data_IF_030511880931
#
_entry.id   IF_030511880931
#
_cell.length_a   1.000
_cell.length_b   1.000
_cell.length_c   1.000
_cell.angle_alpha   90.00
_cell.angle_beta   90.00
_cell.angle_gamma   90.00
#
_symmetry.space_group_name_H-M   'P 1'
#
loop_
_entity.id
_entity.type
_entity.pdbx_description
1 polymer ?
#
# COMPACT_ATOMS: atom_id res chain seq x y z
N UNK A 1 -36.27 1.46 0.44
CA UNK A 1 -36.53 3.22 0.41
C UNK A 1 -35.02 3.55 0.51
N UNK A 2 -34.81 4.36 0.08
CA UNK A 2 -33.60 5.41 0.12
C UNK A 2 -33.60 6.34 1.06
N UNK A 3 -32.31 5.70 1.76
CA UNK A 3 -32.36 6.59 3.20
C UNK A 3 -31.72 7.95 3.23
N UNK A 4 -32.56 9.14 3.86
CA UNK A 4 -32.28 10.18 4.24
C UNK A 4 -31.11 10.72 4.67
N UNK A 5 -30.35 11.81 4.03
CA UNK A 5 -29.42 12.66 4.33
C UNK A 5 -29.06 12.33 5.90
N UNK A 6 -30.18 12.74 6.78
CA UNK A 6 -30.06 12.79 8.07
C UNK A 6 -29.92 11.16 8.79
N UNK A 7 -30.15 10.29 8.59
CA UNK A 7 -29.97 9.19 8.75
C UNK A 7 -28.56 8.71 8.69
N UNK A 8 -28.40 9.36 7.67
CA UNK A 8 -27.01 8.87 7.11
C UNK A 8 -26.07 9.46 8.07
N UNK A 9 -25.85 10.78 8.22
CA UNK A 9 -25.39 11.17 9.27
C UNK A 9 -25.38 10.63 10.61
N UNK A 10 -26.46 10.62 11.02
CA UNK A 10 -26.50 9.46 12.38
C UNK A 10 -25.88 8.50 12.30
N UNK A 11 -26.01 7.48 11.55
CA UNK A 11 -25.46 6.31 11.28
C UNK A 11 -23.59 6.73 11.48
N UNK A 12 -23.17 8.09 10.72
CA UNK A 12 -21.87 7.99 10.50
C UNK A 12 -21.49 8.22 12.08
N UNK A 13 -22.21 8.86 12.89
CA UNK A 13 -21.88 9.59 14.37
C UNK A 13 -21.77 8.38 14.81
N UNK A 14 -22.64 7.32 15.10
CA UNK A 14 -23.03 6.15 15.98
C UNK A 14 -21.81 5.14 15.75
N UNK A 15 -20.98 5.46 14.30
CA UNK A 15 -19.90 4.44 14.00
C UNK A 15 -19.20 5.03 14.56
N UNK A 16 -18.95 6.35 13.90
CA UNK A 16 -17.42 6.87 14.80
C UNK A 16 -17.09 6.52 16.15
N UNK A 17 -18.29 7.08 17.18
CA UNK A 17 -18.51 6.38 18.38
C UNK A 17 -17.85 5.47 18.79
N UNK A 18 -18.54 4.45 18.16
CA UNK A 18 -18.19 2.75 18.01
C UNK A 18 -16.74 2.78 18.09
N UNK A 19 -16.10 2.68 16.93
CA UNK A 19 -14.64 3.29 16.56
C UNK A 19 -13.65 3.94 18.16
N UNK A 20 -14.23 4.91 18.38
CA UNK A 20 -13.26 5.54 19.77
C UNK A 20 -13.82 4.69 20.52
N UNK A 21 -14.29 4.08 21.07
CA UNK A 21 -14.99 3.20 22.50
C UNK A 21 -13.94 2.05 21.86
N UNK A 22 -14.03 1.42 20.75
CA UNK A 22 -12.95 0.36 20.77
C UNK A 22 -11.55 0.47 20.91
N UNK A 23 -10.99 1.80 20.14
CA UNK A 23 -9.83 2.09 20.83
C UNK A 23 -9.27 2.05 22.12
N UNK A 24 -10.32 2.61 22.45
CA UNK A 24 -9.94 3.16 24.16
C UNK A 24 -9.93 1.92 24.80
N UNK A 25 -10.86 0.80 24.04
CA UNK A 25 -10.91 -0.55 25.07
C UNK A 25 -9.60 -1.58 24.79
N UNK A 26 -8.78 -0.74 23.58
CA UNK A 26 -7.71 -1.48 23.04
C UNK A 26 -6.30 -0.57 23.69
N UNK A 27 -6.62 0.37 24.49
CA UNK A 27 -5.49 1.01 25.27
C UNK A 27 -4.61 2.28 23.95
N UNK A 28 -5.84 2.36 23.03
CA UNK A 28 -5.07 3.06 21.89
C UNK A 28 -5.81 4.90 21.67
N UNK A 29 -5.82 5.54 21.29
CA UNK A 29 -5.78 7.25 21.66
C UNK A 29 -7.42 7.04 21.18
N UNK A 30 -8.48 7.81 21.80
CA UNK A 30 -9.69 7.44 21.46
C UNK A 30 -9.84 8.31 19.76
N UNK A 31 -8.85 9.32 19.48
CA UNK A 31 -8.68 9.74 17.90
C UNK A 31 -7.64 9.23 17.43
N UNK A 32 -7.91 8.35 16.26
CA UNK A 32 -6.37 8.02 15.68
C UNK A 32 -4.99 9.40 15.18
N UNK A 33 -3.86 8.92 15.75
CA UNK A 33 -2.80 9.98 15.61
C UNK A 33 -2.99 9.84 13.83
N UNK A 34 -2.96 11.15 13.38
CA UNK A 34 -1.82 11.50 12.17
C UNK A 34 -0.91 11.58 11.82
N UNK A 35 -0.50 10.73 11.18
CA UNK A 35 1.30 10.39 11.51
C UNK A 35 1.78 11.58 10.38
N UNK A 36 2.51 12.33 10.55
CA UNK A 36 2.99 13.61 10.11
C UNK A 36 3.20 13.02 8.40
N UNK A 37 3.21 14.32 8.11
CA UNK A 37 3.94 13.67 6.34
C UNK A 37 5.16 14.27 5.78
N UNK A 38 5.78 13.55 6.56
CA UNK A 38 7.32 13.76 5.95
C UNK A 38 8.39 13.66 5.12
N UNK A 39 7.30 13.02 3.60
CA UNK A 39 8.36 12.66 2.48
C UNK A 39 8.19 14.00 1.50
N UNK A 40 9.32 14.43 0.72
CA UNK A 40 9.06 15.72 0.22
C UNK A 40 8.82 15.29 -1.26
N UNK A 41 8.64 16.30 -1.84
CA UNK A 41 8.40 15.96 -3.90
C UNK A 41 9.44 15.02 -4.50
N UNK A 42 10.83 15.83 -3.89
CA UNK A 42 11.71 15.02 -4.96
C UNK A 42 12.05 13.84 -4.54
N UNK A 43 11.99 12.97 -3.21
CA UNK A 43 12.37 11.58 -3.13
C UNK A 43 11.16 11.03 -3.24
N UNK A 44 9.56 11.70 -3.09
CA UNK A 44 8.62 10.94 -3.03
C UNK A 44 8.56 10.70 -5.29
N UNK A 45 9.49 11.69 -5.80
CA UNK A 45 9.35 11.40 -7.32
C UNK A 45 10.87 10.44 -8.08
N UNK A 46 10.97 10.30 -6.70
CA UNK A 46 12.57 9.03 -7.07
C UNK A 46 12.00 8.23 -6.79
N UNK A 47 11.16 7.99 -5.41
CA UNK A 47 10.70 6.45 -5.33
C UNK A 47 9.58 6.52 -6.51
N UNK A 48 8.80 6.74 -7.04
CA UNK A 48 7.88 6.63 -7.74
C UNK A 48 8.62 5.90 -9.45
N UNK A 49 10.08 6.48 -9.60
CA UNK A 49 11.10 6.03 -10.65
C UNK A 49 11.45 4.69 -9.99
N UNK A 50 11.73 4.81 -9.19
CA UNK A 50 12.26 3.36 -8.77
C UNK A 50 11.42 2.16 -8.70
N UNK A 51 10.16 2.30 -8.82
CA UNK A 51 9.18 1.57 -8.51
C UNK A 51 9.08 0.96 -10.35
N UNK A 52 9.12 1.74 -11.26
CA UNK A 52 8.91 1.09 -12.66
C UNK A 52 9.76 -0.32 -12.85
N UNK A 53 10.46 -0.88 -12.53
CA UNK A 53 11.08 -2.12 -12.87
C UNK A 53 9.80 -2.52 -12.19
N UNK A 54 9.48 -2.61 -10.98
CA UNK A 54 8.05 -4.00 -10.46
C UNK A 54 7.34 -3.48 -11.39
N UNK A 55 6.74 -2.61 -11.43
CA UNK A 55 5.59 -2.03 -12.50
C UNK A 55 5.86 -2.67 -14.08
N UNK A 56 6.94 -2.94 -14.68
CA UNK A 56 7.37 -3.73 -15.67
C UNK A 56 7.09 -5.35 -15.25
N UNK A 57 7.61 -6.32 -14.30
CA UNK A 57 7.32 -6.91 -13.51
C UNK A 57 5.73 -7.77 -13.42
N UNK A 58 4.60 -6.68 -12.97
CA UNK A 58 3.55 -6.72 -12.55
C UNK A 58 2.63 -6.88 -14.55
N UNK A 59 3.17 -6.06 -15.06
CA UNK A 59 2.51 -6.14 -16.45
C UNK A 59 2.97 -7.30 -17.38
N UNK A 60 4.05 -8.13 -16.92
CA UNK A 60 4.21 -9.57 -17.74
C UNK A 60 4.02 -10.86 -16.55
N UNK A 61 3.29 -10.54 -15.71
CA UNK A 61 2.70 -11.20 -14.49
C UNK A 61 1.10 -11.42 -15.30
N UNK A 62 0.02 -9.73 -15.37
CA UNK A 62 -0.96 -9.80 -15.78
C UNK A 62 -1.41 -10.23 -17.03
N UNK A 63 -0.07 -10.05 -18.31
CA UNK A 63 0.06 -11.12 -19.67
C UNK A 63 0.12 -12.36 -19.39
N UNK A 64 0.70 -12.85 -18.47
CA UNK A 64 0.64 -14.37 -17.98
C UNK A 64 -0.68 -15.25 -17.51
N UNK A 65 -1.20 -14.39 -16.31
CA UNK A 65 -2.41 -14.50 -16.03
C UNK A 65 -3.63 -14.28 -16.89
N UNK A 66 -3.58 -12.91 -17.86
CA UNK A 66 -4.58 -12.99 -19.10
C UNK A 66 -4.74 -14.50 -20.48
N UNK A 67 -3.26 -15.31 -19.98
CA UNK A 67 -3.40 -16.11 -21.08
C UNK A 67 -3.87 -17.35 -20.40
N UNK A 68 -4.48 -17.43 -18.78
CA UNK A 68 -5.09 -18.29 -18.23
C UNK A 68 -3.64 -19.01 -17.42
N UNK A 69 -2.69 -18.83 -17.33
CA UNK A 69 -1.34 -19.69 -16.74
C UNK A 69 -0.96 -18.81 -15.19
N UNK A 70 -1.13 -19.91 -14.26
CA UNK A 70 -0.87 -19.05 -13.08
C UNK A 70 0.52 -19.55 -12.74
N UNK A 71 1.19 -18.84 -11.93
CA UNK A 71 2.85 -18.87 -12.01
C UNK A 71 3.39 -18.58 -10.42
N UNK A 72 3.40 -19.33 -9.44
CA UNK A 72 4.22 -18.67 -8.21
C UNK A 72 5.17 -17.69 -8.06
N UNK A 73 5.07 -16.82 -8.26
CA UNK A 73 6.24 -15.71 -7.55
C UNK A 73 6.54 -15.41 -6.13
N UNK A 74 8.10 -15.38 -6.15
CA UNK A 74 8.76 -15.01 -4.71
C UNK A 74 8.35 -13.73 -4.57
N UNK A 75 7.90 -13.65 -4.19
CA UNK A 75 7.02 -12.23 -3.21
C UNK A 75 8.43 -12.00 -2.24
N UNK A 76 8.91 -12.46 -1.72
CA UNK A 76 10.11 -12.10 -0.88
C UNK A 76 11.40 -10.73 -1.71
N UNK A 77 11.31 -11.44 -2.58
CA UNK A 77 11.96 -10.51 -3.98
C UNK A 77 11.66 -9.05 -4.06
N UNK A 78 10.07 -8.76 -3.64
CA UNK A 78 9.50 -7.65 -3.76
C UNK A 78 9.32 -6.59 -2.68
N UNK A 79 10.63 -7.22 -1.57
CA UNK A 79 10.53 -6.13 -0.38
C UNK A 79 11.16 -4.72 -0.51
N UNK A 80 11.62 -4.57 -1.48
CA UNK A 80 12.14 -3.17 -1.44
C UNK A 80 10.79 -2.28 -1.77
N UNK A 81 10.66 -2.81 -2.65
CA UNK A 81 9.35 -2.14 -3.27
C UNK A 81 8.18 -2.02 -2.59
N UNK A 82 7.90 -3.00 -1.58
CA UNK A 82 7.07 -2.53 -0.18
C UNK A 82 7.43 -0.96 0.55
N UNK A 83 8.96 -1.58 1.13
CA UNK A 83 9.32 -0.22 1.57
C UNK A 83 9.21 0.96 0.96
N UNK A 84 9.35 0.92 -0.68
CA UNK A 84 8.94 2.10 -1.43
C UNK A 84 7.54 3.01 -1.14
N UNK A 85 6.80 1.78 -1.19
CA UNK A 85 5.01 1.53 -1.22
C UNK A 85 4.52 2.43 0.08
N UNK A 86 5.09 1.75 1.05
CA UNK A 86 5.27 2.64 2.58
C UNK A 86 5.45 3.73 2.88
N UNK A 87 6.34 4.15 2.26
CA UNK A 87 7.26 5.60 2.52
C UNK A 87 6.30 6.63 1.34
N UNK A 88 6.00 5.58 0.45
CA UNK A 88 5.11 7.02 -0.88
C UNK A 88 3.44 7.38 0.38
N UNK A 89 2.99 6.29 1.53
CA UNK A 89 1.98 7.14 2.30
C UNK A 89 2.24 7.85 3.01
N UNK A 90 3.31 8.21 3.06
CA UNK A 90 4.08 9.78 3.86
C UNK A 90 4.16 10.83 2.85
N UNK A 91 4.21 10.50 2.00
CA UNK A 91 4.29 12.14 0.76
C UNK A 91 3.15 13.12 1.30
N UNK A 92 4.16 14.40 1.20
CA UNK A 92 3.03 15.62 1.63
C UNK A 92 1.96 15.84 0.37
N UNK A 93 1.91 15.56 -0.72
CA UNK A 93 0.89 15.40 -1.29
C UNK A 93 0.17 14.34 -1.68
N UNK A 94 -0.88 13.71 -1.91
CA UNK A 94 -2.10 12.88 -2.06
C UNK A 94 -1.55 12.47 -3.43
N UNK A 95 -1.23 13.17 -4.42
CA UNK A 95 -0.88 12.29 -5.87
C UNK A 95 -0.04 11.55 -5.92
N UNK A 96 1.33 11.64 -5.02
CA UNK A 96 2.71 11.12 -4.60
C UNK A 96 2.43 9.62 -4.01
N UNK A 97 1.05 9.54 -3.49
CA UNK A 97 1.17 8.39 -2.35
C UNK A 97 0.74 6.96 -3.51
N UNK A 98 0.08 7.66 -4.43
CA UNK A 98 -0.81 6.88 -5.22
C UNK A 98 0.20 5.30 -6.53
N UNK A 99 1.58 5.64 -6.55
CA UNK A 99 1.94 4.70 -6.91
C UNK A 99 2.32 3.55 -6.23
N UNK A 100 2.33 4.12 -4.50
CA UNK A 100 2.17 3.24 -3.08
C UNK A 100 1.29 2.10 -3.41
N UNK A 101 -0.02 2.92 -3.25
CA UNK A 101 -1.06 1.79 -3.30
C UNK A 101 -1.03 1.32 -4.81
N UNK A 102 -0.66 1.34 -5.81
CA UNK A 102 -0.56 0.64 -6.99
C UNK A 102 0.48 -0.63 -6.33
N UNK A 103 1.60 -0.36 -6.15
CA UNK A 103 2.44 -1.29 -5.58
C UNK A 103 1.83 -2.66 -4.53
N UNK A 104 1.11 -1.71 -3.61
CA UNK A 104 0.73 -3.00 -2.62
C UNK A 104 -0.81 -3.72 -2.94
N UNK A 105 -1.68 -2.91 -3.78
CA UNK A 105 -2.65 -3.92 -4.54
C UNK A 105 -1.93 -4.90 -5.18
N UNK A 106 -0.80 -4.56 -6.12
CA UNK A 106 -0.54 -5.61 -7.10
C UNK A 106 0.36 -6.67 -6.44
N UNK A 107 1.15 -6.48 -5.37
CA UNK A 107 1.45 -7.55 -4.17
C UNK A 107 0.49 -8.71 -3.67
N UNK A 108 -0.80 -8.00 -3.10
CA UNK A 108 -1.53 -8.57 -2.55
C UNK A 108 -2.67 -9.70 -4.17
N UNK A 109 -2.34 -8.84 -5.01
CA UNK A 109 -2.82 -9.85 -5.71
C UNK A 109 -2.26 -11.39 -5.77
N UNK A 110 -0.83 -10.93 -6.11
CA UNK A 110 0.29 -11.74 -6.63
C UNK A 110 -0.07 -13.30 -4.97
N UNK A 111 0.35 -12.13 -3.96
CA UNK A 111 0.46 -13.27 -2.99
C UNK A 111 -0.90 -14.40 -2.75
N UNK A 112 -2.04 -13.35 -2.67
CA UNK A 112 -2.94 -14.29 -2.83
C UNK A 112 -3.24 -15.35 -4.12
N UNK A 113 -2.69 -14.98 -5.18
CA UNK A 113 -2.52 -16.03 -6.24
C UNK A 113 -1.48 -17.49 -6.00
N UNK A 114 -0.64 -16.72 -5.07
CA UNK A 114 0.53 -17.63 -4.75
C UNK A 114 -0.68 -18.59 -3.51
N UNK A 115 -1.00 -18.05 -2.37
CA UNK A 115 -1.96 -19.10 -1.75
C UNK A 115 -2.80 -19.51 -2.59
N UNK A 116 -3.38 -19.47 -3.27
CA UNK A 116 -4.57 -20.26 -3.80
C UNK A 116 -4.01 -21.36 -4.87
N UNK A 117 -2.87 -20.96 -5.59
CA UNK A 117 -2.05 -22.12 -5.71
C UNK A 117 -1.50 -23.18 -5.10
N UNK A 118 -0.78 -22.78 -3.35
CA UNK A 118 0.02 -23.48 -2.99
C UNK A 118 -1.44 -24.23 -1.97
N UNK A 119 -2.49 -23.75 -1.88
CA UNK A 119 -3.55 -24.73 -1.41
C UNK A 119 -4.52 -25.37 -2.18
N UNK A 120 -4.16 -25.78 -3.40
CA UNK A 120 -4.85 -26.13 -4.48
C UNK A 120 -5.99 -25.85 -4.94
N UNK A 121 -6.12 -24.45 -4.88
CA UNK A 121 -7.57 -24.22 -5.06
C UNK A 121 -7.47 -23.09 -6.00
N UNK A 122 -7.26 -23.62 -7.17
CA UNK A 122 -7.02 -23.08 -8.59
C UNK A 122 -7.95 -22.52 -9.45
N UNK A 123 -8.93 -23.84 -9.18
CA UNK A 123 -10.51 -23.41 -9.91
C UNK A 123 -11.15 -22.84 -9.72
N UNK A 124 -10.60 -22.11 -8.38
CA UNK A 124 -11.67 -20.67 -8.13
C UNK A 124 -11.10 -19.71 -8.12
N UNK A 125 -10.21 -19.74 -8.86
CA UNK A 125 -9.64 -18.22 -9.21
C UNK A 125 -10.58 -17.47 -10.05
N UNK A 126 -9.97 -16.05 -9.89
CA UNK A 126 -11.32 -15.31 -10.37
C UNK A 126 -10.14 -14.36 -11.34
N UNK A 127 -9.39 -15.49 -12.45
CA UNK A 127 -8.69 -14.54 -13.14
C UNK A 127 -8.95 -13.42 -13.66
N UNK A 128 -10.25 -13.07 -14.32
CA UNK A 128 -10.79 -11.69 -14.61
C UNK A 128 -11.04 -10.90 -13.83
N UNK A 129 -11.12 -11.21 -12.52
CA UNK A 129 -11.19 -9.96 -10.98
C UNK A 129 -9.53 -9.87 -10.82
N UNK A 130 -8.36 -10.37 -11.18
CA UNK A 130 -7.48 -10.21 -10.47
C UNK A 130 -7.02 -9.58 -11.88
N UNK A 131 -6.88 -9.81 -12.93
CA UNK A 131 -6.42 -8.83 -14.23
C UNK A 131 -6.81 -7.39 -14.16
N UNK A 132 -8.24 -7.22 -13.96
CA UNK A 132 -8.54 -5.94 -13.96
C UNK A 132 -8.14 -5.07 -12.72
N UNK A 133 -8.07 -5.72 -11.32
CA UNK A 133 -6.88 -5.21 -10.42
C UNK A 133 -5.89 -4.81 -10.50
N UNK A 134 -5.23 -5.83 -11.32
CA UNK A 134 -4.12 -5.65 -11.79
C UNK A 134 -3.44 -4.20 -13.08
N UNK A 135 -4.57 -4.46 -13.67
CA UNK A 135 -4.27 -3.12 -14.62
C UNK A 135 -4.65 -1.84 -14.00
N UNK A 136 -6.20 -1.69 -12.74
CA UNK A 136 -5.41 -0.16 -11.75
C UNK A 136 -4.64 -0.07 -11.11
N UNK A 137 -3.92 -1.18 -10.43
CA UNK A 137 -2.87 -0.79 -9.83
C UNK A 137 -1.44 -0.53 -11.24
N UNK A 138 -1.15 -0.99 -12.09
CA UNK A 138 -0.75 -0.96 -12.87
C UNK A 138 -0.69 0.80 -13.79
N UNK A 139 -1.82 1.08 -13.64
CA UNK A 139 -1.85 2.49 -13.86
C UNK A 139 -1.54 4.06 -13.05
N UNK A 140 -2.25 3.05 -12.02
CA UNK A 140 -1.80 3.92 -10.38
C UNK A 140 -0.05 3.96 -10.53
N UNK A 141 0.63 2.98 -10.79
CA UNK A 141 2.34 3.17 -10.69
C UNK A 141 2.79 4.24 -12.26
N UNK A 142 1.96 4.74 -12.75
CA UNK A 142 2.51 5.16 -14.12
C UNK A 142 3.08 6.57 -13.30
N UNK A 143 4.58 7.25 -14.35
CA UNK A 143 5.29 7.81 -13.74
C UNK A 143 4.49 9.30 -13.87
N UNK A 144 4.76 9.91 -12.46
CA UNK A 144 4.14 11.29 -12.22
C UNK A 144 4.64 12.41 -13.07
N UNK A 145 4.73 12.34 -14.38
CA UNK A 145 5.14 13.84 -14.82
C UNK A 145 6.50 14.55 -14.58
N UNK A 146 7.75 13.69 -13.78
CA UNK A 146 8.74 15.06 -13.20
C UNK A 146 10.14 13.96 -13.64
N UNK A 147 10.93 14.64 -13.93
CA UNK A 147 12.41 14.52 -13.79
C UNK A 147 12.93 14.18 -12.70
N UNK A 148 13.34 12.88 -12.78
CA UNK A 148 14.60 12.95 -11.12
C UNK A 148 15.68 13.84 -10.87
N UNK A 149 15.10 14.62 -9.81
CA UNK A 149 16.21 15.76 -9.54
C UNK A 149 17.44 15.44 -8.58
N UNK A 150 17.45 13.88 -8.01
CA UNK A 150 18.39 13.44 -7.05
C UNK A 150 19.20 12.69 -7.91
N UNK A 151 20.52 12.58 -7.37
CA UNK A 151 21.40 11.64 -7.75
C UNK A 151 21.05 10.23 -7.00
N UNK A 152 21.84 9.03 -7.53
CA UNK A 152 21.74 7.57 -6.86
C UNK A 152 22.39 7.57 -5.60
N UNK A 153 23.66 8.76 -4.80
CA UNK A 153 23.89 8.84 -3.79
C UNK A 153 22.91 9.75 -2.95
N UNK A 154 22.47 10.89 -3.40
CA UNK A 154 21.29 11.80 -2.16
C UNK A 154 20.52 11.22 -2.17
N UNK A 155 19.95 9.88 -3.19
CA UNK A 155 18.75 9.12 -2.89
C UNK A 155 18.58 8.46 -1.75
N UNK A 156 20.25 7.61 -1.74
CA UNK A 156 20.40 6.36 -0.76
C UNK A 156 20.34 7.15 0.73
N UNK A 157 21.11 8.26 1.20
CA UNK A 157 21.04 9.15 2.12
C UNK A 157 19.54 9.91 2.22
N UNK A 158 18.94 10.10 1.75
CA UNK A 158 17.38 10.60 1.94
C UNK A 158 15.96 9.55 2.17
N UNK A 159 16.63 8.38 1.26
CA UNK A 159 16.27 7.08 1.54
C UNK A 159 15.99 6.38 2.92
N UNK A 160 17.62 6.53 3.30
CA UNK A 160 17.88 6.31 4.83
C UNK A 160 17.34 6.97 6.13
N UNK A 161 17.04 8.05 5.73
CA UNK A 161 16.97 9.19 6.73
C UNK A 161 15.49 9.06 6.67
N UNK A 162 14.51 8.66 5.72
CA UNK A 162 13.02 8.26 5.62
C UNK A 162 12.69 7.14 5.91
N UNK A 163 13.78 6.08 6.32
CA UNK A 163 13.02 4.99 6.80
C UNK A 163 13.43 4.93 8.12
N UNK A 164 14.41 5.65 8.43
CA UNK A 164 14.27 6.00 10.23
C UNK A 164 12.87 7.14 10.76
N UNK A 165 12.51 7.97 9.90
CA UNK A 165 11.33 8.49 10.15
C UNK A 165 9.86 7.63 10.15
N UNK A 166 9.67 6.18 9.79
CA UNK A 166 8.68 5.60 9.68
C UNK A 166 8.36 5.06 10.74
N UNK A 167 6.59 5.03 11.47
CA UNK A 167 6.54 4.58 12.51
C UNK A 167 7.06 3.27 12.20
N UNK A 168 7.04 2.31 13.98
CA UNK A 168 6.49 0.78 13.23
C UNK A 168 5.78 0.05 12.40
N UNK A 169 6.16 -1.05 12.51
CA UNK A 169 5.10 -1.56 11.39
C UNK A 169 3.77 -1.91 12.28
N UNK A 170 2.55 -1.55 11.33
CA UNK A 170 1.19 -2.02 12.65
C UNK A 170 1.45 -4.00 13.04
N UNK A 171 2.23 -4.53 12.53
CA UNK A 171 2.43 -5.59 13.22
C UNK A 171 3.54 -5.81 14.22
N UNK A 172 4.61 -4.70 14.49
CA UNK A 172 5.53 -4.96 15.62
C UNK A 172 5.14 -3.60 16.38
N UNK A 173 3.63 -3.40 17.16
CA UNK A 173 3.52 -2.45 17.92
C UNK A 173 3.52 -3.53 18.99
N UNK A 174 4.24 -3.73 19.85
CA UNK A 174 4.10 -4.23 21.53
C UNK A 174 3.68 -3.01 21.95
N UNK A 175 2.44 -2.99 22.51
CA UNK A 175 2.09 -1.94 23.42
C UNK A 175 3.19 -1.73 24.84
N UNK A 176 3.43 -0.81 24.83
CA UNK A 176 4.91 -0.39 25.73
C UNK A 176 4.01 -0.68 27.20
N UNK A 177 4.26 -1.70 28.03
CA UNK A 177 3.93 -1.90 29.07
C UNK A 177 4.67 -0.40 30.14
N UNK A 178 2.97 0.19 30.36
CA UNK A 178 3.66 1.43 31.46
C UNK A 178 3.99 0.75 32.45
N UNK A 179 5.03 0.80 33.34
CA UNK A 179 5.87 0.74 34.16
C UNK A 179 4.98 1.27 35.26
N UNK A 180 4.55 0.61 36.00
CA UNK A 180 3.57 1.09 37.51
C UNK A 180 5.15 1.97 38.01
#
# INVERSE_FOLDING_TARGET
MAQSNAEIIVNIEELKERIRQTRIEQGLDPEPKQWPKFMDEELSIALTNRIQPFRAIVIKYASILAQGQLMNLDVCKFEIYRDYARLLRFSCEFLYSIPGLGVVTALNVIEKINGDIDNGTVDTINVSGHVRTLRHAIHWMEPQGGKERVTDAEFTELYERALMQLPPNDKDYEPEEESE
#
